data_IF_378525031018
#
_entry.id   IF_378525031018
#
_cell.length_a   1.000
_cell.length_b   1.000
_cell.length_c   1.000
_cell.angle_alpha   90.00
_cell.angle_beta   90.00
_cell.angle_gamma   90.00
#
_symmetry.space_group_name_H-M   'P 1'
#
loop_
_entity.id
_entity.type
_entity.pdbx_description
1 polymer ?
#
# COMPACT_ATOMS: atom_id res chain seq x y z
N UNK A 1 -25.64 -15.50 0.17
CA UNK A 1 -24.65 -14.56 -0.43
C UNK A 1 -24.84 -13.27 0.37
N UNK A 2 -23.96 -12.47 1.41
CA UNK A 2 -24.32 -11.18 1.83
C UNK A 2 -23.84 -9.87 0.93
N UNK A 3 -25.05 -9.43 1.01
CA UNK A 3 -24.74 -7.86 0.36
C UNK A 3 -23.71 -6.87 1.49
N UNK A 4 -22.83 -6.48 0.97
CA UNK A 4 -22.02 -5.34 1.65
C UNK A 4 -22.21 -4.30 1.34
N UNK A 5 -21.18 -3.53 2.25
CA UNK A 5 -20.87 -2.17 1.23
C UNK A 5 -20.07 -1.57 2.23
N UNK A 6 -18.72 -1.56 1.65
CA UNK A 6 -17.77 -0.71 2.45
C UNK A 6 -17.28 1.07 1.74
N UNK A 7 -17.22 1.29 2.98
CA UNK A 7 -17.51 3.30 2.84
C UNK A 7 -16.00 3.39 3.52
N UNK A 8 -15.27 4.20 2.42
CA UNK A 8 -13.87 4.52 3.35
C UNK A 8 -13.20 5.05 1.86
N UNK A 9 -11.97 5.29 2.11
CA UNK A 9 -11.02 6.16 1.22
C UNK A 9 -10.48 5.48 0.35
N UNK A 10 -10.35 5.59 -0.79
CA UNK A 10 -9.72 5.17 -2.04
C UNK A 10 -8.18 6.11 -2.38
N UNK A 11 -7.27 4.97 -2.55
CA UNK A 11 -5.81 5.31 -2.67
C UNK A 11 -5.08 4.34 -3.81
N UNK A 12 -4.22 5.56 -3.99
CA UNK A 12 -3.15 5.13 -5.28
C UNK A 12 -1.90 4.94 -4.34
N UNK A 13 -1.42 3.07 -3.71
CA UNK A 13 -0.69 3.38 -2.97
C UNK A 13 0.23 3.37 -4.37
N UNK A 14 2.13 4.00 -3.81
CA UNK A 14 3.38 3.74 -4.66
C UNK A 14 4.09 2.78 -3.55
N UNK A 15 4.81 2.27 -4.50
CA UNK A 15 5.34 1.16 -3.06
C UNK A 15 6.67 1.58 -3.86
N UNK A 16 7.59 1.87 -3.27
CA UNK A 16 8.88 1.66 -3.58
C UNK A 16 9.73 0.50 -3.26
N UNK A 17 10.35 0.10 -3.90
CA UNK A 17 11.21 -1.06 -3.60
C UNK A 17 12.57 -0.61 -2.55
N UNK A 18 12.81 -0.79 -1.26
CA UNK A 18 13.70 -0.56 -0.70
C UNK A 18 14.60 -1.85 -0.32
N UNK A 19 15.85 -1.58 -0.29
CA UNK A 19 16.50 -2.37 0.34
C UNK A 19 17.15 -3.01 1.58
N UNK A 20 16.94 -4.21 2.08
CA UNK A 20 16.88 -4.20 3.57
C UNK A 20 17.62 -3.91 3.95
N UNK A 21 19.55 -3.68 3.47
CA UNK A 21 20.42 -3.11 4.20
C UNK A 21 20.01 -1.07 4.20
N UNK A 22 19.59 -0.91 3.37
CA UNK A 22 18.68 0.55 3.12
C UNK A 22 17.76 0.80 4.45
N UNK A 23 17.07 -0.07 4.48
CA UNK A 23 16.03 0.08 5.49
C UNK A 23 16.46 -0.30 7.04
N UNK A 24 17.12 -0.92 6.67
CA UNK A 24 18.24 -1.44 8.70
C UNK A 24 19.27 -0.08 9.08
N UNK A 25 19.38 0.56 7.77
CA UNK A 25 20.26 2.19 8.57
C UNK A 25 19.72 3.26 9.06
N UNK A 26 19.97 3.42 10.21
CA UNK A 26 19.70 4.76 10.54
C UNK A 26 19.91 6.05 10.15
N UNK A 27 20.68 6.03 9.31
CA UNK A 27 20.53 7.00 8.18
C UNK A 27 19.79 7.19 7.10
N UNK A 28 18.63 6.21 6.41
CA UNK A 28 18.14 6.08 5.83
C UNK A 28 16.96 7.02 5.59
N UNK A 29 16.34 7.59 6.64
CA UNK A 29 15.29 8.49 6.36
C UNK A 29 15.56 9.63 7.55
N UNK A 30 17.09 10.52 7.21
CA UNK A 30 16.70 11.24 8.05
C UNK A 30 16.43 12.86 7.15
N UNK A 31 16.20 13.46 7.75
CA UNK A 31 15.63 14.55 7.56
C UNK A 31 16.65 15.56 6.97
N UNK A 32 16.33 15.89 5.44
CA UNK A 32 17.33 16.48 4.50
C UNK A 32 17.88 15.78 3.52
N UNK A 33 17.94 14.67 3.64
CA UNK A 33 18.49 13.48 2.69
C UNK A 33 17.21 13.18 1.56
N UNK A 34 17.60 13.34 0.32
CA UNK A 34 17.11 12.43 -0.62
C UNK A 34 18.42 10.65 -0.56
N UNK A 35 17.34 9.67 -0.85
CA UNK A 35 18.04 8.60 -0.57
C UNK A 35 17.13 7.63 -2.09
N UNK A 36 18.02 7.64 -2.92
CA UNK A 36 17.91 6.39 -4.09
C UNK A 36 17.21 5.20 -3.39
N UNK A 37 15.85 4.53 -4.14
CA UNK A 37 15.24 3.33 -4.23
C UNK A 37 15.44 2.73 -5.22
N UNK A 38 14.44 1.65 -5.21
CA UNK A 38 14.11 1.14 -6.74
C UNK A 38 13.65 1.04 -7.10
N UNK A 39 12.37 0.65 -7.88
CA UNK A 39 11.44 0.68 -8.92
C UNK A 39 10.14 0.53 -7.85
N UNK A 40 9.34 1.58 -8.43
CA UNK A 40 8.28 1.76 -7.66
C UNK A 40 6.71 1.44 -8.23
N UNK A 41 6.08 0.26 -7.62
CA UNK A 41 4.81 -0.40 -8.39
C UNK A 41 4.02 0.45 -7.68
N UNK A 42 3.18 0.20 -8.11
CA UNK A 42 1.70 1.21 -8.52
C UNK A 42 0.61 0.21 -7.85
N UNK A 43 -0.21 0.58 -7.24
CA UNK A 43 -1.93 0.08 -7.01
C UNK A 43 -2.88 0.20 -6.50
N UNK A 44 -3.88 0.32 -6.57
CA UNK A 44 -5.34 0.64 -6.06
C UNK A 44 -5.04 0.46 -4.81
N UNK A 45 -5.18 0.59 -3.17
CA UNK A 45 -5.23 0.87 -2.40
C UNK A 45 -6.47 1.67 -1.35
N UNK A 46 -6.25 1.93 -0.26
CA UNK A 46 -7.25 2.72 0.86
C UNK A 46 -8.37 1.14 1.30
N UNK A 47 -9.29 2.02 2.44
CA UNK A 47 -10.21 1.30 3.33
C UNK A 47 -11.27 0.44 1.67
N UNK A 48 -11.59 1.51 0.96
CA UNK A 48 -12.50 0.93 -0.20
C UNK A 48 -11.66 -0.81 -0.99
N UNK A 49 -10.38 -0.17 -1.40
CA UNK A 49 -9.54 -0.81 -2.27
C UNK A 49 -9.60 -2.41 -1.74
N UNK A 50 -8.52 -2.45 -0.51
CA UNK A 50 -8.44 -3.64 0.68
C UNK A 50 -9.22 -4.40 0.78
N UNK A 51 -10.57 -3.64 1.82
CA UNK A 51 -11.45 -4.51 1.87
C UNK A 51 -12.63 -5.15 1.28
N UNK A 52 -13.29 -4.19 0.25
CA UNK A 52 -13.69 -4.52 -0.68
C UNK A 52 -13.64 -5.42 -1.38
N UNK A 53 -12.12 -5.39 -1.99
CA UNK A 53 -12.01 -6.58 -2.93
C UNK A 53 -11.62 -7.88 -1.87
N UNK A 54 -11.04 -7.84 -0.64
CA UNK A 54 -11.14 -9.10 0.26
C UNK A 54 -12.07 -9.30 0.25
N UNK A 55 -13.29 -8.87 0.61
CA UNK A 55 -14.80 -9.63 1.06
C UNK A 55 -15.19 -9.68 -0.20
N UNK A 56 -15.18 -9.18 -1.47
CA UNK A 56 -15.58 -9.80 -2.54
C UNK A 56 -14.63 -11.47 -3.20
N UNK A 57 -13.15 -11.18 -2.77
CA UNK A 57 -12.47 -12.35 -3.49
C UNK A 57 -13.27 -13.47 -2.14
N UNK A 58 -13.84 -13.21 -0.96
CA UNK A 58 -14.17 -14.16 -0.17
C UNK A 58 -16.10 -14.49 -0.39
N UNK A 59 -16.47 -14.16 -1.57
CA UNK A 59 -17.97 -14.35 -2.22
C UNK A 59 -19.34 -12.98 -1.38
N UNK A 60 -18.30 -12.05 -0.78
CA UNK A 60 -19.61 -11.11 -0.50
C UNK A 60 -19.57 -10.38 -1.79
N UNK A 61 -21.48 -10.24 -1.60
CA UNK A 61 -21.53 -8.95 -3.32
C UNK A 61 -21.87 -7.48 -2.59
#
# INVERSE_FOLDING_TARGET
MLDVVVAGHVCLDIKPAIGREAAGSSSYLVPGRITEVGEATLSGGGAVSNTGLALHQLGAR
#
